data_IF_624683178731
#
_entry.id   IF_624683178731
#
_cell.length_a   1.000
_cell.length_b   1.000
_cell.length_c   1.000
_cell.angle_alpha   90.00
_cell.angle_beta   90.00
_cell.angle_gamma   90.00
#
_symmetry.space_group_name_H-M   'P 1'
#
loop_
_entity.id
_entity.type
_entity.pdbx_description
1 polymer ?
#
# COMPACT_ATOMS: atom_id res chain seq x y z
N UNK A 1 -2.53 8.30 41.39
CA UNK A 1 -1.21 8.74 41.29
C UNK A 1 -1.42 8.53 39.56
N UNK A 2 -1.31 9.69 39.08
CA UNK A 2 -0.71 10.10 37.73
C UNK A 2 0.67 9.04 37.47
N UNK A 3 0.56 8.37 36.24
CA UNK A 3 2.18 7.40 36.08
C UNK A 3 2.56 9.00 34.58
N UNK A 4 3.67 9.35 35.86
CA UNK A 4 4.92 9.74 34.64
C UNK A 4 5.52 9.20 33.29
N UNK A 5 4.81 8.84 32.57
CA UNK A 5 5.26 7.92 31.42
C UNK A 5 6.58 8.67 30.90
N UNK A 6 7.59 7.93 31.01
CA UNK A 6 9.19 9.03 30.54
C UNK A 6 9.47 9.84 29.37
N UNK A 7 9.95 10.21 29.52
CA UNK A 7 10.40 11.35 28.12
C UNK A 7 11.25 10.79 27.37
N UNK A 8 10.86 10.16 26.50
CA UNK A 8 11.57 9.51 25.15
C UNK A 8 12.63 10.69 24.75
N UNK A 9 13.75 9.85 24.75
CA UNK A 9 14.92 11.03 24.43
C UNK A 9 15.40 10.64 22.55
N UNK A 10 15.74 11.14 21.89
CA UNK A 10 16.08 11.01 20.03
C UNK A 10 17.28 11.08 20.47
N UNK A 11 17.82 9.81 19.25
CA UNK A 11 19.98 10.16 19.52
C UNK A 11 19.87 11.41 18.85
N UNK A 12 21.40 11.62 18.55
CA UNK A 12 22.22 12.85 17.63
C UNK A 12 21.49 11.99 16.25
N UNK A 13 21.95 10.68 16.20
CA UNK A 13 22.04 9.62 14.82
C UNK A 13 20.65 10.02 13.68
N UNK A 14 19.35 10.46 14.67
CA UNK A 14 17.86 10.35 14.22
C UNK A 14 18.06 12.21 13.53
N UNK A 15 18.29 12.96 14.47
CA UNK A 15 18.73 14.26 13.56
C UNK A 15 19.72 14.32 12.24
N UNK A 16 20.68 13.58 12.19
CA UNK A 16 21.95 13.61 11.13
C UNK A 16 21.07 12.66 10.04
N UNK A 17 20.17 11.40 10.00
CA UNK A 17 19.75 11.22 9.17
C UNK A 17 18.74 11.84 8.78
N UNK A 18 17.68 12.68 9.28
CA UNK A 18 16.95 13.39 8.88
C UNK A 18 17.31 14.81 8.16
N UNK A 19 18.85 15.77 8.66
CA UNK A 19 19.52 16.35 7.62
C UNK A 19 20.01 15.66 6.32
N UNK A 20 20.71 14.47 6.68
CA UNK A 20 21.02 13.81 5.23
C UNK A 20 20.13 13.76 4.33
N UNK A 21 18.59 13.24 4.71
CA UNK A 21 17.37 12.98 3.74
C UNK A 21 16.97 14.59 3.21
N UNK A 22 16.60 15.30 4.25
CA UNK A 22 16.42 16.57 3.81
C UNK A 22 17.08 17.17 2.44
N UNK A 23 18.89 16.57 2.39
CA UNK A 23 19.57 17.05 1.29
C UNK A 23 19.65 15.89 0.16
N UNK A 24 18.91 14.37 0.63
CA UNK A 24 19.37 13.51 -0.12
C UNK A 24 17.81 12.89 -1.31
N UNK A 25 16.73 13.73 -1.09
CA UNK A 25 15.14 13.74 -1.54
C UNK A 25 15.65 14.14 -3.04
N UNK A 26 15.94 13.66 -4.23
CA UNK A 26 15.87 14.54 -5.11
C UNK A 26 14.11 14.77 -5.66
N UNK A 27 13.93 15.88 -6.28
CA UNK A 27 12.88 16.12 -6.67
C UNK A 27 12.80 15.77 -8.30
N UNK A 28 12.76 14.10 -8.12
CA UNK A 28 12.75 13.35 -9.48
C UNK A 28 11.39 14.09 -9.73
N UNK A 29 10.81 13.97 -10.93
CA UNK A 29 9.13 14.62 -11.02
C UNK A 29 8.16 13.47 -11.50
N UNK A 30 7.81 13.16 -10.19
CA UNK A 30 6.86 12.02 -9.32
C UNK A 30 5.31 11.89 -10.10
N UNK A 31 5.07 12.90 -10.42
CA UNK A 31 3.70 13.25 -10.83
C UNK A 31 3.39 13.94 -12.48
N UNK A 32 4.87 13.82 -12.61
CA UNK A 32 5.19 14.68 -13.96
C UNK A 32 4.15 13.80 -15.62
N UNK A 33 3.85 12.53 -15.66
CA UNK A 33 2.78 12.02 -16.24
C UNK A 33 1.42 12.14 -15.79
N UNK A 34 1.07 13.05 -14.68
CA UNK A 34 -0.18 12.99 -14.37
C UNK A 34 -0.66 14.57 -15.30
N UNK A 35 0.58 15.16 -14.51
CA UNK A 35 0.33 16.82 -15.20
C UNK A 35 0.57 17.27 -17.08
N UNK A 36 1.45 16.27 -17.14
CA UNK A 36 1.07 16.11 -18.72
C UNK A 36 0.13 15.33 -19.69
N UNK A 37 -0.44 14.27 -18.57
CA UNK A 37 -1.38 13.53 -19.24
C UNK A 37 -2.73 14.48 -20.52
N UNK A 38 -2.88 15.65 -19.90
CA UNK A 38 -3.77 16.37 -20.45
C UNK A 38 -3.40 16.38 -22.39
N UNK A 39 -2.10 16.91 -22.26
CA UNK A 39 -0.84 17.04 -23.76
C UNK A 39 -1.28 15.76 -23.83
N UNK A 40 -1.03 14.48 -23.47
CA UNK A 40 -0.53 13.13 -23.88
C UNK A 40 -1.96 12.50 -24.44
N UNK A 41 -3.31 13.13 -23.99
CA UNK A 41 -5.01 12.39 -24.64
C UNK A 41 -4.85 13.64 -25.93
N UNK A 42 -4.19 14.65 -26.18
CA UNK A 42 -4.24 15.51 -26.87
C UNK A 42 -3.79 15.00 -28.30
N UNK A 43 -2.27 14.69 -28.17
CA UNK A 43 -1.88 14.17 -29.10
C UNK A 43 -2.05 12.93 -29.81
N UNK A 44 -2.35 12.34 -28.65
CA UNK A 44 -3.20 10.61 -29.03
C UNK A 44 -4.46 10.89 -29.78
N UNK A 45 -4.99 12.10 -29.45
CA UNK A 45 -6.97 12.67 -30.04
C UNK A 45 -6.04 13.03 -31.80
N UNK A 46 -5.06 13.50 -32.04
CA UNK A 46 -4.64 13.60 -33.58
C UNK A 46 -4.38 12.71 -34.27
N UNK A 47 -3.86 11.43 -33.40
CA UNK A 47 -3.26 9.95 -34.36
C UNK A 47 -4.17 8.91 -34.28
N UNK A 48 -4.87 9.04 -33.25
CA UNK A 48 -5.99 7.83 -33.34
C UNK A 48 -7.28 8.30 -34.35
N UNK A 49 -7.70 7.02 -34.69
CA UNK A 49 -9.02 6.83 -35.34
C UNK A 49 -10.39 7.31 -35.18
N UNK A 50 -11.01 8.13 -36.00
CA UNK A 50 -12.25 8.96 -35.63
C UNK A 50 -13.27 8.34 -34.41
N UNK A 51 -13.62 7.25 -34.91
CA UNK A 51 -14.21 6.06 -34.34
C UNK A 51 -13.72 5.88 -32.77
N UNK A 52 -12.99 5.97 -32.21
CA UNK A 52 -12.25 5.80 -30.98
C UNK A 52 -12.15 7.32 -30.38
N UNK A 53 -11.97 8.60 -30.62
CA UNK A 53 -12.06 10.22 -30.57
C UNK A 53 -12.77 10.09 -29.53
N UNK A 54 -14.47 9.80 -29.53
CA UNK A 54 -15.00 10.07 -28.48
C UNK A 54 -15.17 9.80 -26.93
N UNK A 55 -13.93 8.13 -27.22
CA UNK A 55 -13.74 8.24 -25.59
C UNK A 55 -12.37 8.54 -24.98
N UNK A 56 -11.67 9.49 -25.73
CA UNK A 56 -10.41 10.06 -25.30
C UNK A 56 -10.82 11.42 -24.84
N UNK A 57 -12.09 12.07 -25.62
CA UNK A 57 -12.97 13.22 -25.30
C UNK A 57 -13.00 13.17 -23.50
N UNK A 58 -13.84 11.99 -23.41
CA UNK A 58 -14.66 11.47 -22.41
C UNK A 58 -13.40 11.26 -21.03
N UNK A 59 -12.24 10.96 -21.71
CA UNK A 59 -11.49 10.60 -20.83
C UNK A 59 -10.28 12.05 -20.27
N UNK A 60 -10.66 12.82 -21.27
CA UNK A 60 -8.99 14.60 -21.73
C UNK A 60 -10.67 14.71 -20.12
N UNK A 61 -12.47 15.07 -20.60
CA UNK A 61 -12.85 16.22 -19.41
C UNK A 61 -12.96 15.38 -18.20
N UNK A 62 -13.00 14.31 -17.88
CA UNK A 62 -12.67 13.55 -16.62
C UNK A 62 -11.31 13.59 -16.23
N UNK A 63 -10.44 14.03 -16.63
CA UNK A 63 -9.15 14.52 -16.40
C UNK A 63 -8.85 15.93 -15.91
N UNK A 64 -9.22 16.44 -16.60
CA UNK A 64 -9.59 18.05 -16.21
C UNK A 64 -10.64 18.23 -14.99
N UNK A 65 -11.83 17.51 -14.68
CA UNK A 65 -12.11 17.55 -13.72
C UNK A 65 -11.77 17.15 -12.68
N UNK A 66 -11.41 15.93 -12.56
CA UNK A 66 -10.39 15.59 -11.46
C UNK A 66 -8.89 15.91 -10.85
N UNK A 67 -8.50 16.63 -12.07
CA UNK A 67 -7.38 17.78 -11.46
C UNK A 67 -7.44 18.86 -10.44
N UNK A 68 -8.71 18.99 -10.80
CA UNK A 68 -8.52 20.07 -9.98
C UNK A 68 -8.93 19.70 -8.41
N UNK A 69 -9.84 18.66 -8.22
CA UNK A 69 -10.06 17.82 -6.69
C UNK A 69 -8.72 17.41 -6.23
N UNK A 70 -7.62 17.03 -7.03
CA UNK A 70 -6.44 16.41 -6.84
C UNK A 70 -5.64 17.44 -6.30
N UNK A 71 -5.67 19.01 -6.81
CA UNK A 71 -4.86 19.91 -6.29
C UNK A 71 -5.50 20.64 -5.24
N UNK A 72 -6.47 20.45 -5.04
CA UNK A 72 -7.39 20.74 -3.56
C UNK A 72 -6.77 19.68 -2.76
N UNK A 73 -7.12 18.68 -3.02
CA UNK A 73 -6.95 17.64 -2.00
C UNK A 73 -5.40 17.61 -1.54
N UNK A 74 -4.61 17.75 -2.56
CA UNK A 74 -2.77 17.55 -1.90
C UNK A 74 -2.64 19.19 -1.40
N UNK A 75 -3.11 20.29 -1.78
CA UNK A 75 -2.78 21.36 -1.06
C UNK A 75 -3.37 21.34 0.67
N UNK A 76 -4.56 20.37 0.84
CA UNK A 76 -5.04 20.35 2.27
C UNK A 76 -4.13 19.27 2.95
N UNK A 77 -3.51 18.75 1.51
CA UNK A 77 -2.91 16.96 2.56
C UNK A 77 -1.05 17.68 2.63
N UNK A 78 -0.57 18.75 2.46
CA UNK A 78 0.22 19.23 2.13
C UNK A 78 0.62 20.50 3.74
N UNK A 79 -0.12 20.99 3.98
CA UNK A 79 -0.61 22.09 4.99
C UNK A 79 -1.07 20.97 6.17
N UNK A 80 -1.70 19.90 5.86
CA UNK A 80 -1.63 18.69 6.92
C UNK A 80 -0.41 17.96 7.13
N UNK A 81 0.61 17.89 5.97
CA UNK A 81 1.79 17.52 6.63
C UNK A 81 2.79 18.16 7.02
N UNK A 82 2.97 19.70 6.48
CA UNK A 82 3.87 20.43 6.83
C UNK A 82 3.48 20.53 8.77
N UNK A 83 1.99 21.04 8.82
CA UNK A 83 1.90 20.94 10.46
C UNK A 83 2.33 19.85 11.37
N UNK A 84 2.42 18.67 10.60
CA UNK A 84 2.68 17.11 11.25
C UNK A 84 4.25 17.36 11.39
N UNK A 85 4.41 17.71 10.39
CA UNK A 85 6.41 17.57 10.50
C UNK A 85 6.95 18.77 11.66
N UNK A 86 6.41 20.18 11.41
CA UNK A 86 6.70 21.03 12.41
C UNK A 86 6.42 20.67 13.80
N UNK A 87 5.59 19.81 14.03
CA UNK A 87 4.70 19.26 15.26
C UNK A 87 5.95 18.20 15.82
N UNK A 88 6.23 16.79 14.86
CA UNK A 88 7.34 16.07 14.74
C UNK A 88 8.77 16.42 15.25
N UNK A 89 9.01 17.10 14.61
CA UNK A 89 10.27 18.50 14.85
C UNK A 89 10.58 18.85 16.14
N UNK A 90 9.77 19.46 16.75
CA UNK A 90 9.47 20.11 18.45
C UNK A 90 9.09 18.75 19.08
N UNK A 91 8.40 18.01 19.23
CA UNK A 91 8.93 16.62 19.93
C UNK A 91 10.18 16.48 19.70
N UNK A 92 11.11 16.04 18.72
CA UNK A 92 12.16 15.81 18.72
C UNK A 92 13.32 16.42 19.95
N UNK A 93 13.22 17.36 19.43
CA UNK A 93 13.97 18.90 20.37
C UNK A 93 13.55 18.38 22.12
N UNK A 94 12.53 18.29 21.78
CA UNK A 94 11.89 18.32 23.75
C UNK A 94 11.51 17.50 24.23
N UNK A 95 11.72 16.02 23.42
CA UNK A 95 10.91 14.93 24.33
C UNK A 95 9.27 15.01 24.02
N UNK A 96 8.80 13.66 23.77
CA UNK A 96 7.41 13.38 23.55
C UNK A 96 6.30 13.45 24.75
N UNK A 97 5.48 14.92 24.81
CA UNK A 97 4.49 14.48 25.96
C UNK A 97 2.94 14.19 25.89
N UNK A 98 2.20 13.68 26.79
CA UNK A 98 0.55 12.84 26.15
C UNK A 98 -0.39 13.99 25.33
N UNK A 99 0.19 15.47 25.40
CA UNK A 99 -0.32 16.53 24.81
C UNK A 99 0.08 16.46 23.09
N UNK A 100 1.45 16.11 23.18
CA UNK A 100 1.94 15.76 22.08
C UNK A 100 1.47 14.76 21.24
N UNK A 101 0.95 13.53 22.09
CA UNK A 101 0.95 12.10 21.43
C UNK A 101 -0.61 12.89 21.14
N UNK A 102 -1.63 13.10 21.54
CA UNK A 102 -2.96 13.69 21.58
C UNK A 102 -2.83 14.19 20.07
N UNK A 103 -2.10 15.47 19.82
CA UNK A 103 -2.12 16.42 19.04
C UNK A 103 -1.35 15.76 17.81
N UNK A 104 -0.19 14.76 17.68
CA UNK A 104 0.00 13.93 16.24
C UNK A 104 -1.20 12.93 16.10
N UNK A 105 -2.15 12.37 16.91
CA UNK A 105 -3.10 11.56 16.23
C UNK A 105 -4.30 12.53 16.14
N UNK A 106 -4.49 13.42 16.57
CA UNK A 106 -5.60 14.60 16.46
C UNK A 106 -4.62 14.99 14.66
N UNK A 107 -3.64 15.73 14.24
CA UNK A 107 -3.52 15.76 13.16
C UNK A 107 -3.22 14.50 11.96
N UNK A 108 -2.90 13.03 12.44
CA UNK A 108 -3.14 12.35 11.82
C UNK A 108 -4.61 11.70 11.72
N UNK A 109 -5.82 11.47 12.54
CA UNK A 109 -6.82 11.57 11.85
C UNK A 109 -7.45 12.84 11.11
N UNK A 110 -6.78 14.15 10.66
CA UNK A 110 -7.22 15.05 9.98
C UNK A 110 -6.61 14.76 8.53
N UNK A 111 -6.30 13.90 8.21
CA UNK A 111 -5.83 13.72 6.59
C UNK A 111 -6.95 12.90 6.31
N UNK A 112 -7.54 13.95 5.33
CA UNK A 112 -8.63 13.41 4.46
C UNK A 112 -8.85 12.40 3.31
N UNK A 113 -8.83 11.68 2.97
CA UNK A 113 -8.65 10.80 1.79
C UNK A 113 -9.49 10.79 0.46
N UNK A 114 -10.59 12.17 0.78
CA UNK A 114 -11.90 12.18 -0.16
C UNK A 114 -11.40 12.20 -1.80
N UNK A 115 -9.97 12.95 -2.26
CA UNK A 115 -9.57 13.08 -3.49
C UNK A 115 -8.59 11.61 -3.50
N UNK A 116 -8.30 10.72 -2.84
CA UNK A 116 -8.18 9.37 -3.42
C UNK A 116 -9.01 8.41 -3.70
N UNK A 117 -10.51 8.55 -2.81
CA UNK A 117 -11.46 8.28 -3.21
C UNK A 117 -11.82 8.16 -5.13
N UNK A 118 -11.64 9.68 -5.40
CA UNK A 118 -12.00 10.35 -6.27
C UNK A 118 -11.31 9.81 -7.25
N UNK A 119 -9.45 10.14 -6.93
CA UNK A 119 -8.92 9.51 -8.02
C UNK A 119 -8.96 8.03 -8.43
N UNK A 120 -9.58 7.27 -7.57
CA UNK A 120 -9.89 6.23 -7.86
C UNK A 120 -11.04 5.57 -8.83
N UNK A 121 -11.58 6.47 -8.95
CA UNK A 121 -13.06 6.42 -9.29
C UNK A 121 -12.43 6.49 -10.79
N UNK A 122 -11.66 7.89 -11.01
CA UNK A 122 -10.92 8.37 -12.12
C UNK A 122 -10.23 7.21 -12.91
N UNK A 123 -9.62 6.35 -12.45
CA UNK A 123 -8.70 5.43 -12.76
C UNK A 123 -9.35 3.95 -13.47
N UNK A 124 -10.62 3.99 -12.77
CA UNK A 124 -11.60 2.60 -12.84
C UNK A 124 -12.30 2.93 -14.20
N UNK A 125 -12.63 4.06 -14.36
CA UNK A 125 -12.93 4.88 -15.71
C UNK A 125 -12.06 4.51 -17.29
N UNK A 126 -10.98 5.30 -16.35
CA UNK A 126 -10.27 6.09 -17.47
C UNK A 126 -8.95 3.80 -18.22
N UNK A 127 -9.44 3.11 -17.21
CA UNK A 127 -9.22 1.80 -16.98
C UNK A 127 -9.97 1.30 -18.60
N UNK A 128 -11.10 1.47 -17.83
CA UNK A 128 -12.68 1.24 -18.74
C UNK A 128 -12.35 1.68 -19.89
N UNK A 129 -12.48 2.89 -20.24
CA UNK A 129 -12.25 3.65 -21.85
C UNK A 129 -11.03 3.04 -22.83
N UNK A 130 -10.09 3.13 -21.98
CA UNK A 130 -8.60 2.56 -22.69
C UNK A 130 -9.23 1.17 -23.13
N UNK A 131 -9.22 0.24 -21.98
CA UNK A 131 -9.38 -1.08 -22.76
C UNK A 131 -10.60 -1.53 -24.20
N UNK A 132 -11.75 -0.58 -23.88
CA UNK A 132 -12.69 -0.12 -24.92
C UNK A 132 -11.48 0.28 -25.80
N UNK A 133 -11.35 1.48 -26.35
CA UNK A 133 -10.42 1.74 -27.81
C UNK A 133 -9.47 0.55 -27.98
N UNK A 134 -8.62 -0.15 -26.95
CA UNK A 134 -7.63 -1.41 -27.66
C UNK A 134 -8.35 -2.42 -28.50
N UNK A 135 -9.68 -2.72 -27.44
CA UNK A 135 -10.67 -3.68 -28.10
C UNK A 135 -10.59 -3.03 -29.83
N UNK A 136 -11.43 -1.59 -29.52
CA UNK A 136 -11.95 -1.81 -30.98
C UNK A 136 -10.89 -1.47 -31.85
N UNK A 137 -9.56 -1.28 -31.44
CA UNK A 137 -8.27 -0.97 -32.31
C UNK A 137 -7.97 -3.06 -32.74
N UNK A 138 -8.27 -3.54 -31.99
CA UNK A 138 -8.14 -4.94 -32.08
C UNK A 138 -8.50 -5.59 -32.82
N UNK A 139 -9.70 -5.36 -33.43
CA UNK A 139 -11.36 -6.36 -33.74
C UNK A 139 -11.18 -5.71 -35.24
N UNK A 140 -10.54 -4.19 -35.28
CA UNK A 140 -10.71 -3.76 -36.70
C UNK A 140 -9.27 -4.88 -37.45
N UNK A 141 -8.14 -4.74 -36.38
CA UNK A 141 -7.01 -5.41 -37.30
C UNK A 141 -6.88 -6.45 -37.68
N UNK A 142 -7.38 -7.37 -36.71
CA UNK A 142 -8.43 -8.84 -37.00
C UNK A 142 -9.05 -9.32 -37.78
N UNK A 143 -10.19 -8.35 -37.63
CA UNK A 143 -11.05 -8.96 -38.81
C UNK A 143 -12.57 -9.33 -38.10
N UNK A 144 -12.35 -9.77 -36.98
CA UNK A 144 -13.76 -10.35 -35.99
C UNK A 144 -12.82 -11.78 -35.83
N UNK A 145 -11.45 -12.28 -36.08
CA UNK A 145 -10.85 -13.32 -35.59
C UNK A 145 -10.75 -13.65 -33.84
N UNK A 146 -10.36 -11.94 -33.29
CA UNK A 146 -10.38 -12.01 -31.56
C UNK A 146 -11.55 -11.56 -30.71
N UNK A 147 -12.71 -11.53 -31.61
CA UNK A 147 -14.29 -11.20 -30.94
C UNK A 147 -14.52 -12.13 -29.99
N UNK A 148 -14.68 -13.65 -30.09
CA UNK A 148 -14.50 -14.26 -29.18
C UNK A 148 -13.70 -14.27 -27.77
N UNK A 149 -12.39 -14.16 -28.12
CA UNK A 149 -11.74 -14.55 -27.49
C UNK A 149 -11.51 -12.93 -26.28
N UNK A 150 -11.73 -11.76 -26.59
CA UNK A 150 -11.78 -11.09 -26.17
C UNK A 150 -13.20 -10.83 -25.20
N UNK A 151 -14.47 -11.43 -25.66
CA UNK A 151 -15.69 -11.60 -24.87
C UNK A 151 -14.80 -12.58 -23.90
N UNK A 152 -14.44 -13.70 -23.87
CA UNK A 152 -13.86 -14.40 -23.18
C UNK A 152 -12.61 -14.21 -22.22
N UNK A 153 -11.63 -13.71 -22.82
CA UNK A 153 -10.91 -12.12 -21.85
C UNK A 153 -11.55 -11.51 -20.86
N UNK A 154 -12.45 -10.95 -20.86
CA UNK A 154 -13.28 -9.64 -20.36
C UNK A 154 -14.08 -10.60 -19.34
N UNK A 155 -14.80 -12.11 -19.39
CA UNK A 155 -15.39 -12.36 -18.26
C UNK A 155 -14.00 -13.39 -17.52
N UNK A 156 -13.23 -13.66 -18.10
CA UNK A 156 -12.04 -14.51 -17.17
C UNK A 156 -10.90 -12.81 -16.41
N UNK A 157 -11.26 -11.79 -16.82
CA UNK A 157 -11.03 -10.99 -16.10
C UNK A 157 -12.13 -10.96 -14.79
N UNK A 158 -12.87 -10.46 -15.22
CA UNK A 158 -14.12 -10.90 -14.22
C UNK A 158 -14.14 -11.69 -13.21
N UNK A 159 -14.15 -13.09 -13.86
CA UNK A 159 -13.74 -14.00 -12.62
C UNK A 159 -12.37 -14.14 -11.64
N UNK A 160 -11.01 -14.04 -12.51
CA UNK A 160 -9.97 -13.90 -11.80
C UNK A 160 -10.07 -12.86 -10.91
N UNK A 161 -10.78 -11.21 -10.93
CA UNK A 161 -10.88 -10.50 -10.02
C UNK A 161 -11.52 -10.73 -8.71
N UNK A 162 -12.49 -11.22 -8.82
CA UNK A 162 -13.82 -12.24 -8.04
C UNK A 162 -13.11 -13.77 -6.77
N UNK A 163 -12.07 -13.95 -8.28
CA UNK A 163 -11.38 -15.26 -6.83
C UNK A 163 -10.04 -14.95 -6.04
N UNK A 164 -9.61 -13.61 -7.00
CA UNK A 164 -8.33 -13.12 -6.42
C UNK A 164 -8.70 -12.33 -5.18
N UNK A 165 -9.88 -11.73 -5.05
CA UNK A 165 -10.36 -11.25 -3.61
C UNK A 165 -10.77 -12.31 -2.69
N UNK A 166 -11.45 -13.05 -3.15
CA UNK A 166 -12.13 -14.34 -2.27
C UNK A 166 -10.10 -14.99 -1.53
N UNK A 167 -9.91 -15.56 -2.70
CA UNK A 167 -8.50 -16.09 -2.53
C UNK A 167 -7.56 -15.22 -1.30
N UNK A 168 -7.49 -14.08 -0.77
CA UNK A 168 -7.04 -13.13 0.21
C UNK A 168 -7.76 -12.94 0.84
N UNK A 169 -9.05 -12.84 1.18
CA UNK A 169 -10.01 -12.31 2.16
C UNK A 169 -9.81 -13.87 3.40
N UNK A 170 -10.04 -15.36 2.58
CA UNK A 170 -9.19 -16.65 2.83
C UNK A 170 -8.04 -16.99 3.83
N UNK A 171 -7.23 -15.85 3.18
CA UNK A 171 -6.25 -16.01 2.94
C UNK A 171 -5.49 -15.14 4.82
N UNK A 172 -6.17 -13.71 4.59
CA UNK A 172 -6.21 -13.22 6.05
C UNK A 172 -6.95 -13.30 7.03
N UNK A 173 -7.98 -14.47 6.79
CA UNK A 173 -8.33 -15.48 7.94
C UNK A 173 -7.65 -16.55 8.45
N UNK A 174 -7.23 -17.18 7.95
CA UNK A 174 -6.47 -18.31 7.96
C UNK A 174 -5.19 -17.39 8.53
N UNK A 175 -4.52 -16.65 7.98
CA UNK A 175 -3.12 -15.80 8.75
C UNK A 175 -3.80 -15.69 10.48
N UNK A 176 -5.10 -14.67 10.40
CA UNK A 176 -5.38 -14.11 11.87
C UNK A 176 -5.42 -15.52 12.49
N UNK A 177 -6.25 -16.24 12.42
CA UNK A 177 -6.48 -17.65 13.48
C UNK A 177 -5.25 -17.83 13.04
N UNK A 178 -4.14 -18.48 12.52
CA UNK A 178 -2.96 -18.99 12.49
C UNK A 178 -1.89 -17.68 14.03
N UNK A 179 -2.24 -16.62 13.68
CA UNK A 179 -1.50 -15.85 14.99
C UNK A 179 -2.27 -15.92 15.76
N UNK A 180 -3.08 -16.03 16.65
CA UNK A 180 -3.74 -16.00 17.36
C UNK A 180 -3.26 -17.50 17.77
N UNK A 181 -2.96 -18.76 16.99
CA UNK A 181 -2.67 -19.56 17.76
C UNK A 181 -1.12 -20.06 18.41
N UNK A 182 -0.23 -19.17 17.03
CA UNK A 182 0.97 -18.51 18.08
C UNK A 182 1.12 -17.83 18.79
N UNK A 183 0.36 -16.65 19.11
CA UNK A 183 0.08 -15.79 19.93
C UNK A 183 0.08 -16.74 21.75
N UNK A 184 -1.49 -17.74 21.49
CA UNK A 184 -1.54 -18.16 22.48
C UNK A 184 -0.70 -19.46 22.81
N UNK A 185 0.08 -20.41 21.70
CA UNK A 185 0.86 -21.05 22.04
C UNK A 185 2.19 -20.60 23.17
N UNK A 186 2.68 -19.53 22.58
CA UNK A 186 3.48 -18.44 23.31
C UNK A 186 3.29 -18.35 24.65
N UNK A 187 2.24 -17.75 24.80
CA UNK A 187 1.99 -17.13 26.42
C UNK A 187 1.45 -18.30 27.02
N UNK A 188 1.25 -19.78 26.86
CA UNK A 188 1.03 -20.86 27.49
C UNK A 188 2.57 -21.33 27.79
N UNK A 189 3.13 -21.43 26.72
CA UNK A 189 5.00 -21.57 26.99
C UNK A 189 5.83 -20.62 28.41
N UNK A 190 5.18 -19.36 28.12
CA UNK A 190 5.50 -18.14 29.08
C UNK A 190 4.97 -18.23 30.23
N UNK A 191 3.91 -19.22 30.60
CA UNK A 191 3.13 -18.73 31.93
C UNK A 191 3.60 -20.22 32.33
N UNK A 192 3.81 -21.57 31.60
CA UNK A 192 4.83 -22.66 32.03
C UNK A 192 5.68 -22.45 32.83
N UNK A 193 7.04 -21.66 31.86
CA UNK A 193 8.02 -20.84 32.31
C UNK A 193 8.06 -19.98 33.42
N UNK A 194 6.94 -19.40 33.35
CA UNK A 194 6.97 -18.44 34.81
C UNK A 194 7.12 -18.72 36.26
N UNK A 195 6.10 -19.92 35.98
CA UNK A 195 5.73 -20.95 37.01
C UNK A 195 6.93 -21.40 37.72
N UNK A 196 7.75 -21.85 36.63
CA UNK A 196 9.44 -22.83 37.36
C UNK A 196 10.36 -21.84 37.15
N UNK A 197 9.96 -21.35 36.40
CA UNK A 197 11.47 -20.09 36.97
C UNK A 197 11.31 -18.62 36.52
N UNK A 198 11.11 -17.64 37.32
CA UNK A 198 10.23 -16.43 36.92
C UNK A 198 11.15 -15.50 36.33
N UNK A 199 12.20 -14.93 36.75
CA UNK A 199 13.57 -14.22 36.42
C UNK A 199 14.10 -14.66 35.23
N UNK A 200 14.30 -16.27 34.39
CA UNK A 200 14.39 -16.80 33.22
C UNK A 200 13.65 -16.40 31.71
N UNK A 201 12.71 -16.40 32.28
CA UNK A 201 10.95 -16.65 31.72
C UNK A 201 10.63 -15.00 31.38
N UNK A 202 11.40 -13.94 31.78
CA UNK A 202 11.41 -12.52 31.74
C UNK A 202 12.78 -12.26 31.08
N UNK A 203 14.05 -12.59 30.78
CA UNK A 203 15.17 -12.57 30.30
C UNK A 203 14.68 -13.56 28.97
N UNK A 204 13.61 -14.53 28.48
CA UNK A 204 13.72 -14.90 27.45
C UNK A 204 12.59 -13.76 26.62
N UNK A 205 11.73 -13.70 26.78
CA UNK A 205 10.50 -12.96 26.79
C UNK A 205 11.38 -11.41 26.34
N UNK A 206 12.32 -10.48 26.64
CA UNK A 206 13.17 -9.74 26.36
C UNK A 206 13.98 -9.94 24.97
N UNK A 207 14.46 -10.68 24.74
CA UNK A 207 15.10 -11.69 23.88
C UNK A 207 14.18 -11.58 22.61
N UNK A 208 12.79 -12.38 22.63
CA UNK A 208 11.93 -12.43 21.64
C UNK A 208 11.22 -11.27 20.97
N UNK A 209 11.62 -9.94 22.45
CA UNK A 209 11.22 -8.54 21.75
C UNK A 209 11.92 -8.37 20.64
N UNK A 210 13.67 -8.62 21.31
CA UNK A 210 14.38 -8.39 20.40
C UNK A 210 14.51 -8.58 18.81
N UNK A 211 14.18 -10.49 18.61
CA UNK A 211 14.09 -11.10 17.64
C UNK A 211 12.94 -10.71 16.76
N UNK A 212 11.60 -9.96 17.51
CA UNK A 212 10.64 -9.42 16.48
C UNK A 212 10.97 -7.51 16.47
N UNK A 213 12.12 -7.29 16.98
CA UNK A 213 11.96 -5.84 16.47
C UNK A 213 12.69 -5.85 15.07
N UNK A 214 13.83 -7.20 15.02
CA UNK A 214 14.56 -7.48 14.00
C UNK A 214 13.39 -7.55 12.55
N UNK A 215 12.31 -8.38 12.79
CA UNK A 215 11.74 -8.71 11.20
C UNK A 215 11.07 -7.87 11.59
N UNK A 216 10.41 -6.68 11.68
CA UNK A 216 10.02 -5.34 11.51
C UNK A 216 10.17 -4.61 10.08
N UNK A 217 11.93 -4.59 9.85
CA UNK A 217 12.06 -4.02 9.06
C UNK A 217 12.08 -5.05 7.54
N UNK A 218 12.01 -6.27 7.63
CA UNK A 218 12.01 -7.33 6.53
C UNK A 218 10.70 -7.15 5.76
N UNK A 219 9.26 -7.23 6.95
CA UNK A 219 7.95 -6.81 6.42
C UNK A 219 7.87 -5.54 5.31
N UNK A 220 8.23 -4.29 5.76
CA UNK A 220 8.55 -2.86 5.56
C UNK A 220 9.26 -3.78 4.10
N UNK A 221 10.72 -4.11 3.71
CA UNK A 221 11.12 -4.19 2.27
C UNK A 221 9.69 -5.51 1.54
N UNK A 222 9.26 -6.27 2.16
CA UNK A 222 7.98 -6.42 1.60
C UNK A 222 7.11 -6.14 1.03
N UNK A 223 6.31 -4.60 1.72
CA UNK A 223 5.77 -4.37 1.55
C UNK A 223 5.97 -3.24 0.35
N UNK A 224 7.20 -3.06 0.23
CA UNK A 224 7.93 -2.05 -0.74
C UNK A 224 8.24 -2.86 -2.28
N UNK A 225 8.03 -3.92 -1.91
CA UNK A 225 8.29 -5.08 -2.71
C UNK A 225 7.29 -5.16 -4.04
N UNK A 226 6.30 -5.65 -3.18
CA UNK A 226 5.02 -5.70 -3.63
C UNK A 226 4.59 -4.11 -4.64
N UNK A 227 4.25 -3.29 -4.02
CA UNK A 227 4.38 -2.13 -4.38
C UNK A 227 5.10 -1.80 -5.88
N UNK A 228 6.58 -2.21 -5.56
CA UNK A 228 7.28 -1.87 -7.15
C UNK A 228 6.85 -2.89 -7.80
N UNK A 229 6.47 -4.23 -7.48
CA UNK A 229 6.20 -5.34 -8.71
C UNK A 229 5.42 -5.21 -9.49
N UNK A 230 4.35 -4.16 -9.31
CA UNK A 230 3.09 -3.67 -10.15
C UNK A 230 3.49 -2.66 -11.31
N UNK A 231 5.30 -2.03 -10.97
CA UNK A 231 5.76 -1.13 -12.29
C UNK A 231 6.69 -1.69 -13.35
N UNK A 232 6.73 -3.38 -13.21
CA UNK A 232 7.42 -3.69 -13.81
C UNK A 232 7.66 -4.97 -14.79
N UNK A 233 6.00 -5.33 -14.74
CA UNK A 233 4.85 -6.29 -15.40
C UNK A 233 4.60 -5.43 -17.27
N UNK A 234 5.41 -4.25 -17.58
CA UNK A 234 4.42 -3.12 -18.51
C UNK A 234 4.99 -3.06 -19.99
N UNK A 235 5.95 -4.19 -20.20
CA UNK A 235 6.29 -4.67 -21.45
C UNK A 235 5.16 -5.20 -22.45
N UNK A 236 4.45 -5.97 -22.41
CA UNK A 236 3.13 -6.26 -23.05
C UNK A 236 2.44 -5.04 -24.03
N UNK A 237 2.25 -5.57 -25.29
CA UNK A 237 1.42 -4.79 -25.87
C UNK A 237 -0.15 -5.12 -25.45
N UNK A 238 -0.17 -5.39 -24.64
CA UNK A 238 -1.73 -5.99 -23.29
C UNK A 238 -1.23 -5.31 -22.39
N UNK A 239 -0.78 -4.49 -22.30
CA UNK A 239 -0.32 -3.87 -20.33
C UNK A 239 -1.86 -3.25 -20.02
N UNK A 240 -2.54 -2.65 -20.67
CA UNK A 240 -3.60 -2.29 -20.43
C UNK A 240 -5.18 -3.30 -19.87
N UNK A 241 -4.96 -4.45 -20.87
CA UNK A 241 -5.85 -5.41 -20.60
C UNK A 241 -5.16 -6.56 -19.39
N UNK A 242 -4.19 -6.29 -18.52
CA UNK A 242 -3.63 -7.20 -17.87
C UNK A 242 -3.74 -6.05 -16.73
N UNK A 243 -3.54 -5.16 -16.55
CA UNK A 243 -3.52 -3.58 -15.84
C UNK A 243 -4.52 -4.30 -14.40
N UNK A 244 -5.80 -4.82 -14.84
CA UNK A 244 -6.51 -4.80 -13.64
C UNK A 244 -5.87 -5.87 -12.42
N UNK A 245 -5.55 -6.90 -13.19
CA UNK A 245 -5.19 -8.27 -12.66
C UNK A 245 -3.72 -8.22 -12.21
N UNK A 246 -2.68 -7.72 -12.57
CA UNK A 246 -1.64 -6.92 -12.06
C UNK A 246 -2.00 -6.33 -11.02
N UNK A 247 -2.61 -4.91 -11.00
CA UNK A 247 -3.15 -4.26 -9.61
C UNK A 247 -3.25 -4.94 -8.81
N UNK A 248 -4.31 -5.69 -8.96
CA UNK A 248 -5.16 -6.78 -7.92
C UNK A 248 -4.52 -7.63 -7.43
N UNK A 249 -3.25 -8.43 -7.82
CA UNK A 249 -2.21 -8.72 -7.37
C UNK A 249 -1.13 -8.12 -6.68
N UNK A 250 -0.59 -7.04 -6.93
CA UNK A 250 0.27 -6.27 -6.12
C UNK A 250 -0.49 -5.70 -4.57
N UNK A 251 -2.20 -5.41 -5.01
CA UNK A 251 -2.48 -4.77 -3.50
C UNK A 251 -3.00 -6.09 -2.87
N UNK A 252 -3.62 -7.16 -3.39
CA UNK A 252 -3.36 -8.59 -2.36
C UNK A 252 -1.97 -9.37 -2.01
N UNK A 253 -0.84 -8.74 -2.66
CA UNK A 253 0.08 -9.19 -1.94
C UNK A 253 0.49 -8.11 -0.69
N UNK A 254 0.14 -6.69 -0.88
CA UNK A 254 0.60 -5.35 0.05
C UNK A 254 -0.14 -5.89 1.44
N UNK A 255 -1.24 -6.08 1.20
CA UNK A 255 -2.63 -5.91 1.76
C UNK A 255 -1.97 -7.27 2.89
N UNK A 256 -1.69 -8.46 2.14
CA UNK A 256 -1.51 -9.48 3.17
C UNK A 256 -0.27 -9.37 4.01
N UNK A 257 0.95 -9.18 3.46
CA UNK A 257 2.44 -8.49 4.22
C UNK A 257 1.92 -6.96 4.84
N UNK A 258 0.78 -6.55 4.67
CA UNK A 258 0.48 -5.07 5.82
C UNK A 258 0.00 -5.64 7.07
N UNK A 259 -1.08 -6.91 6.91
CA UNK A 259 -1.59 -7.39 8.15
C UNK A 259 -0.64 -8.27 8.93
N UNK A 260 0.64 -9.08 7.68
CA UNK A 260 1.87 -9.55 8.98
C UNK A 260 2.27 -8.55 9.60
N UNK A 261 2.54 -7.37 9.23
CA UNK A 261 3.47 -6.34 9.32
C UNK A 261 2.69 -5.99 10.83
N UNK A 262 1.38 -5.40 10.72
CA UNK A 262 0.57 -5.45 12.17
C UNK A 262 0.49 -6.09 13.12
N UNK A 263 -0.03 -7.43 12.42
CA UNK A 263 0.22 -8.34 13.77
C UNK A 263 1.64 -9.03 14.50
N UNK A 264 2.47 -8.42 13.93
CA UNK A 264 3.96 -8.19 14.72
C UNK A 264 4.39 -7.33 15.32
N UNK A 265 3.41 -6.12 15.24
CA UNK A 265 3.78 -5.24 16.13
C UNK A 265 2.57 -5.37 17.41
N UNK A 266 1.52 -5.83 16.73
CA UNK A 266 0.58 -6.63 17.53
C UNK A 266 1.05 -7.17 19.24
N UNK A 267 1.87 -8.23 18.59
CA UNK A 267 2.36 -9.44 19.11
C UNK A 267 3.89 -8.47 19.66
N UNK A 268 4.38 -7.47 19.76
CA UNK A 268 5.10 -6.62 20.03
C UNK A 268 4.71 -5.72 21.35
N UNK A 269 3.44 -5.55 21.08
CA UNK A 269 3.18 -4.75 22.30
C UNK A 269 2.37 -5.18 23.27
N UNK A 270 1.71 -6.16 23.06
CA UNK A 270 1.20 -7.45 23.62
C UNK A 270 2.24 -7.65 25.10
N UNK A 271 3.48 -8.27 24.08
CA UNK A 271 4.61 -8.92 25.09
C UNK A 271 5.36 -7.45 26.03
N UNK A 272 4.99 -6.51 25.73
CA UNK A 272 5.82 -5.03 26.31
C UNK A 272 4.78 -5.16 27.29
N UNK A 273 3.47 -5.04 26.97
CA UNK A 273 2.05 -5.26 28.24
C UNK A 273 2.26 -6.07 29.30
N UNK A 274 2.59 -7.15 28.79
CA UNK A 274 2.78 -8.51 29.29
C UNK A 274 3.84 -8.55 30.38
N UNK A 275 5.48 -8.29 30.25
CA UNK A 275 6.36 -7.42 30.47
C UNK A 275 6.12 -6.50 31.71
N UNK A 276 5.54 -5.71 31.50
CA UNK A 276 4.99 -4.30 32.75
C UNK A 276 4.10 -4.92 33.67
N UNK A 277 2.69 -5.72 33.35
CA UNK A 277 2.23 -6.44 33.97
C UNK A 277 2.70 -7.22 34.91
N UNK A 278 3.27 -7.68 35.09
CA UNK A 278 4.14 -9.19 35.28
C UNK A 278 3.89 -9.53 37.20
N UNK A 279 2.59 -10.32 36.96
CA UNK A 279 2.33 -11.12 38.71
C UNK A 279 2.13 -12.69 38.69
N UNK A 280 2.97 -12.82 39.56
CA UNK A 280 2.99 -14.45 40.10
C UNK A 280 1.70 -15.21 40.11
N UNK A 281 0.88 -14.27 41.13
CA UNK A 281 -0.60 -14.69 41.10
C UNK A 281 -1.44 -15.01 39.62
N UNK A 282 -1.24 -14.72 38.80
CA UNK A 282 -2.18 -14.87 37.35
C UNK A 282 -1.93 -15.68 36.31
N UNK A 283 -0.51 -16.50 36.51
CA UNK A 283 0.11 -17.60 35.73
C UNK A 283 -0.81 -18.27 35.70
N UNK A 284 -1.59 -19.09 36.49
CA UNK A 284 -2.29 -20.37 36.46
C UNK A 284 -3.70 -19.88 36.07
N UNK A 285 -3.84 -18.65 36.04
CA UNK A 285 -5.54 -18.68 35.49
C UNK A 285 -5.19 -18.04 34.34
N UNK A 286 -4.16 -17.48 33.35
CA UNK A 286 -3.90 -17.11 32.49
C UNK A 286 -3.36 -18.55 31.74
N UNK A 287 -2.85 -19.68 32.06
CA UNK A 287 -2.36 -20.62 31.65
C UNK A 287 -3.43 -21.67 31.19
N UNK A 288 -4.98 -21.37 32.10
CA UNK A 288 -5.57 -22.47 31.72
C UNK A 288 -6.83 -21.69 31.13
N UNK A 289 -6.82 -20.10 30.67
CA UNK A 289 -7.85 -19.21 29.53
C UNK A 289 -7.05 -19.52 28.37
N UNK A 290 -5.71 -20.01 28.12
CA UNK A 290 -4.80 -19.98 27.01
C UNK A 290 -4.83 -20.82 26.63
N UNK A 291 -4.71 -22.14 27.50
CA UNK A 291 -5.36 -23.41 26.86
C UNK A 291 -6.75 -23.48 26.08
N UNK A 292 -7.92 -23.45 27.29
CA UNK A 292 -8.95 -23.85 26.45
C UNK A 292 -9.21 -22.82 25.35
N UNK A 293 -9.03 -21.40 25.09
CA UNK A 293 -8.67 -20.45 24.00
C UNK A 293 -7.85 -21.03 22.49
N UNK A 294 -7.07 -22.01 22.91
CA UNK A 294 -5.98 -22.25 22.20
C UNK A 294 -6.88 -24.00 21.36
N UNK A 295 -7.42 -24.29 22.09
CA UNK A 295 -8.08 -25.68 21.32
C UNK A 295 -9.55 -25.40 20.45
N UNK A 296 -10.44 -24.15 20.89
CA UNK A 296 -11.02 -23.40 20.19
C UNK A 296 -10.29 -22.98 18.96
N UNK A 297 -9.60 -22.04 19.03
CA UNK A 297 -8.94 -21.46 17.85
C UNK A 297 -8.20 -22.57 17.04
N UNK A 298 -7.74 -23.51 17.05
CA UNK A 298 -7.09 -24.59 16.34
C UNK A 298 -8.29 -25.81 15.51
N UNK A 299 -9.52 -25.96 16.12
CA UNK A 299 -10.44 -26.12 15.95
C UNK A 299 -11.37 -25.55 14.32
N UNK A 300 -11.21 -24.39 14.35
CA UNK A 300 -11.14 -23.35 13.30
C UNK A 300 -10.59 -23.58 11.82
N UNK A 301 -9.14 -23.54 12.34
CA UNK A 301 -7.82 -23.68 11.43
C UNK A 301 -8.03 -24.46 10.16
N UNK A 302 -8.22 -25.79 10.28
CA UNK A 302 -8.73 -27.05 9.39
C UNK A 302 -9.71 -26.53 8.20
N UNK A 303 -11.03 -26.07 8.72
CA UNK A 303 -11.98 -25.49 8.64
C UNK A 303 -11.43 -24.38 7.27
N UNK A 304 -10.42 -23.34 7.60
CA UNK A 304 -9.66 -22.00 6.97
C UNK A 304 -8.90 -22.65 6.22
N UNK A 305 -8.02 -23.82 6.47
CA UNK A 305 -7.15 -24.53 5.54
C UNK A 305 -7.85 -25.18 4.51
N UNK A 306 -9.05 -25.97 4.51
CA UNK A 306 -9.74 -26.47 3.78
C UNK A 306 -10.09 -25.46 2.47
N UNK A 307 -11.23 -24.33 3.02
CA UNK A 307 -11.48 -23.70 2.48
C UNK A 307 -10.33 -22.51 1.47
N UNK A 308 -9.17 -22.08 1.86
CA UNK A 308 -8.18 -21.63 1.07
C UNK A 308 -8.02 -22.38 0.30
N UNK A 309 -7.46 -24.08 0.49
CA UNK A 309 -6.98 -24.77 -0.87
C UNK A 309 -7.67 -24.77 -1.91
N UNK A 310 -9.52 -24.59 -1.47
CA UNK A 310 -10.43 -24.86 -2.77
C UNK A 310 -10.53 -23.14 -3.22
N UNK A 311 -10.18 -22.13 -2.86
CA UNK A 311 -10.29 -20.77 -3.23
C UNK A 311 -8.67 -20.84 -4.12
N UNK A 312 -7.98 -21.14 -3.75
CA UNK A 312 -6.65 -21.60 -4.34
C UNK A 312 -6.05 -22.38 -5.34
N UNK A 313 -6.67 -23.09 -5.78
CA UNK A 313 -7.10 -24.21 -7.30
C UNK A 313 -7.94 -23.66 -7.85
N UNK A 314 -9.14 -22.87 -7.37
CA UNK A 314 -9.96 -22.34 -8.47
C UNK A 314 -9.55 -21.27 -9.37
N UNK A 315 -8.70 -20.02 -8.21
CA UNK A 315 -8.15 -19.06 -8.67
C UNK A 315 -6.85 -19.51 -9.77
N UNK A 316 -6.03 -20.41 -9.38
CA UNK A 316 -5.02 -21.11 -10.28
C UNK A 316 -5.09 -21.31 -11.31
N UNK A 317 -6.67 -22.30 -11.83
CA UNK A 317 -7.34 -22.97 -12.71
C UNK A 317 -7.62 -21.21 -13.71
N UNK A 318 -8.43 -20.45 -13.51
CA UNK A 318 -8.55 -18.91 -14.09
C UNK A 318 -7.72 -18.54 -14.14
N UNK A 319 -6.09 -18.28 -13.70
CA UNK A 319 -5.16 -18.13 -14.05
C UNK A 319 -4.49 -18.41 -14.92
N UNK A 320 -4.38 -19.71 -15.06
CA UNK A 320 -4.18 -20.55 -16.09
C UNK A 320 -4.90 -20.40 -17.36
N UNK A 321 -5.91 -20.28 -17.33
CA UNK A 321 -6.76 -20.28 -18.76
C UNK A 321 -6.71 -18.54 -18.89
N UNK A 322 -6.68 -17.67 -18.10
CA UNK A 322 -6.45 -16.26 -18.49
C UNK A 322 -5.22 -16.22 -19.79
N UNK A 323 -4.30 -16.67 -18.80
CA UNK A 323 -2.65 -16.42 -19.89
C UNK A 323 -2.62 -17.45 -20.60
N UNK A 324 -3.37 -18.33 -20.52
CA UNK A 324 -3.45 -18.90 -22.59
C UNK A 324 -4.51 -18.44 -23.45
N UNK A 325 -5.55 -17.21 -23.14
CA UNK A 325 -6.59 -16.63 -23.95
C UNK A 325 -5.28 -15.45 -23.94
N UNK A 326 -4.71 -14.94 -23.32
CA UNK A 326 -4.27 -13.54 -23.51
C UNK A 326 -2.71 -13.92 -25.01
N UNK A 327 -2.05 -15.71 -24.70
CA UNK A 327 -1.29 -15.81 -25.36
C UNK A 327 -2.22 -15.78 -26.61
N UNK A 328 -2.78 -16.63 -26.97
CA UNK A 328 -3.80 -17.20 -27.89
C UNK A 328 -4.20 -15.31 -29.09
N UNK A 329 -4.49 -14.72 -28.32
CA UNK A 329 -4.80 -12.92 -28.70
C UNK A 329 -3.10 -12.49 -29.24
N UNK A 330 -2.77 -12.40 -28.16
CA UNK A 330 -1.42 -11.92 -28.64
C UNK A 330 -0.73 -12.60 -29.97
N UNK A 331 -1.04 -14.27 -30.56
CA UNK A 331 -0.50 -14.84 -31.85
C UNK A 331 -1.39 -14.51 -32.49
N UNK A 332 -2.78 -14.41 -32.49
CA UNK A 332 -3.58 -13.71 -33.71
C UNK A 332 -3.46 -12.29 -34.30
N UNK A 333 -2.99 -11.02 -33.28
CA UNK A 333 -2.45 -9.97 -33.16
C UNK A 333 -1.17 -9.47 -34.06
N UNK A 334 -0.23 -10.86 -33.71
CA UNK A 334 0.93 -11.13 -34.45
C UNK A 334 0.70 -11.41 -35.94
N UNK A 335 0.03 -11.88 -36.17
CA UNK A 335 -0.37 -12.35 -37.52
C UNK A 335 -0.83 -11.50 -38.29
N UNK A 336 -1.87 -10.47 -37.64
CA UNK A 336 -2.65 -9.54 -38.63
C UNK A 336 -1.38 -8.24 -39.40
N UNK A 337 -2.05 -8.02 -40.69
CA UNK A 337 -1.03 -6.59 -41.11
C UNK A 337 -1.94 -5.69 -40.53
N UNK A 338 -0.54 -4.86 -40.09
CA UNK A 338 -0.78 -4.47 -38.49
C UNK A 338 -1.08 -3.00 -39.27
N UNK A 339 -2.33 -2.28 -39.48
CA UNK A 339 -2.65 -1.26 -39.80
C UNK A 339 -3.15 -0.30 -38.29
N UNK A 340 -3.15 -0.69 -37.37
CA UNK A 340 -3.34 -0.14 -35.91
C UNK A 340 -2.41 0.00 -35.17
N UNK A 341 -1.22 -0.44 -35.28
CA UNK A 341 -0.21 -0.81 -34.32
C UNK A 341 0.50 0.34 -33.36
N UNK A 342 0.38 1.37 -34.40
CA UNK A 342 0.92 2.52 -33.57
C UNK A 342 0.10 3.04 -32.59
N UNK A 343 -1.61 3.14 -32.78
CA UNK A 343 -2.84 3.68 -32.59
C UNK A 343 -2.69 2.58 -30.64
N UNK A 344 -2.44 1.06 -31.09
CA UNK A 344 -2.40 0.58 -30.22
C UNK A 344 -1.34 0.83 -28.97
N UNK A 345 0.34 0.66 -29.28
CA UNK A 345 1.38 1.52 -28.96
C UNK A 345 1.02 2.89 -28.15
N UNK A 346 -0.26 3.49 -28.94
CA UNK A 346 0.12 5.12 -27.98
C UNK A 346 -0.96 4.82 -26.85
N UNK A 347 -2.24 3.74 -26.97
CA UNK A 347 -3.18 3.39 -26.16
C UNK A 347 -2.41 3.17 -24.57
N UNK A 348 -1.47 2.23 -25.50
CA UNK A 348 -0.42 1.41 -23.67
C UNK A 348 0.02 2.36 -23.58
N UNK A 349 0.59 3.39 -23.95
CA UNK A 349 1.44 4.59 -23.46
C UNK A 349 0.37 5.07 -22.40
N UNK A 350 -0.76 6.03 -22.76
CA UNK A 350 -1.26 6.73 -22.16
C UNK A 350 -1.95 6.29 -20.80
N UNK A 351 -1.97 4.52 -20.96
CA UNK A 351 -2.78 3.68 -19.70
C UNK A 351 -1.44 3.84 -18.96
N UNK A 352 -0.58 3.38 -19.39
CA UNK A 352 0.98 3.65 -18.58
C UNK A 352 1.20 5.08 -17.65
N UNK A 353 1.04 6.11 -18.29
CA UNK A 353 1.52 7.15 -17.88
C UNK A 353 0.30 7.41 -16.97
N UNK A 354 -0.85 7.10 -16.85
CA UNK A 354 -2.04 6.89 -16.08
C UNK A 354 -1.50 6.12 -14.92
N UNK A 355 -1.18 4.83 -15.07
CA UNK A 355 -0.84 4.25 -13.75
C UNK A 355 0.28 4.66 -13.06
N UNK A 356 1.41 5.18 -13.40
CA UNK A 356 2.45 6.02 -12.50
C UNK A 356 2.35 6.84 -11.99
N UNK A 357 1.39 8.01 -12.58
CA UNK A 357 0.89 9.01 -11.98
C UNK A 357 0.05 8.52 -10.84
N UNK A 358 -1.00 7.57 -11.11
CA UNK A 358 -1.59 7.28 -10.03
C UNK A 358 -1.10 6.20 -8.66
N UNK A 359 0.01 5.59 -9.02
CA UNK A 359 0.48 4.66 -8.30
C UNK A 359 1.39 5.35 -7.33
N UNK A 360 1.87 6.85 -7.94
CA UNK A 360 3.00 7.33 -6.80
C UNK A 360 2.17 7.97 -6.00
N UNK A 361 0.89 8.62 -6.48
CA UNK A 361 0.02 9.51 -5.30
C UNK A 361 -0.72 8.44 -4.48
N UNK A 362 -1.22 7.25 -4.90
CA UNK A 362 -2.19 6.50 -3.81
C UNK A 362 -1.05 6.18 -2.88
N UNK A 363 0.10 5.60 -3.38
CA UNK A 363 1.07 4.82 -2.42
C UNK A 363 2.46 6.07 -1.14
N UNK A 364 2.01 7.17 -1.72
CA UNK A 364 3.31 8.38 -0.79
C UNK A 364 1.59 8.44 0.20
N UNK A 365 0.48 8.38 -0.30
CA UNK A 365 -0.80 8.86 0.62
C UNK A 365 -1.08 7.59 1.23
N UNK A 366 -0.95 6.34 1.06
CA UNK A 366 -0.89 4.97 1.76
C UNK A 366 0.38 4.83 2.64
N UNK A 367 1.53 5.05 2.40
CA UNK A 367 2.84 5.58 3.68
C UNK A 367 2.15 6.05 4.95
N UNK A 368 1.99 7.42 4.19
CA UNK A 368 2.01 8.35 5.25
C UNK A 368 0.34 8.01 6.76
N UNK A 369 -0.55 7.49 5.98
CA UNK A 369 -1.55 6.64 6.66
C UNK A 369 -1.02 5.93 7.49
N UNK A 370 -0.19 4.82 6.86
CA UNK A 370 0.17 3.91 7.64
C UNK A 370 1.23 3.88 9.11
N UNK A 371 1.92 5.06 8.54
CA UNK A 371 2.87 5.58 9.62
C UNK A 371 2.43 6.51 10.48
N UNK A 372 1.43 7.20 10.33
CA UNK A 372 0.64 8.11 11.25
C UNK A 372 -0.16 7.09 12.63
N UNK A 373 -0.60 6.11 11.85
CA UNK A 373 -1.46 5.05 12.58
C UNK A 373 -0.49 4.08 13.58
N UNK A 374 0.44 4.65 13.57
CA UNK A 374 1.93 3.67 14.49
C UNK A 374 2.69 4.24 15.03
N UNK A 375 2.16 5.88 15.73
CA UNK A 375 3.42 6.81 16.39
C UNK A 375 2.94 6.59 17.69
N UNK A 376 1.64 5.78 18.16
CA UNK A 376 1.53 5.72 19.58
C UNK A 376 2.26 4.58 20.31
N UNK A 377 2.91 3.48 19.17
CA UNK A 377 3.59 2.40 19.03
C UNK A 377 5.18 2.46 19.18
N UNK A 378 5.55 2.96 18.14
CA UNK A 378 7.28 3.19 18.52
C UNK A 378 7.55 4.87 18.05
N UNK A 379 9.05 5.48 18.72
CA UNK A 379 9.82 6.64 18.38
C UNK A 379 10.34 6.34 17.11
N UNK A 380 11.01 5.50 17.04
CA UNK A 380 11.74 4.94 16.11
C UNK A 380 11.09 5.16 14.75
N UNK A 381 9.65 4.82 14.60
CA UNK A 381 8.45 5.82 13.75
C UNK A 381 8.47 7.01 13.13
N UNK A 382 8.94 8.12 14.02
CA UNK A 382 8.54 9.13 13.85
C UNK A 382 9.07 9.99 12.56
N UNK A 383 11.04 9.31 12.74
CA UNK A 383 11.58 9.73 11.70
C UNK A 383 10.94 9.03 10.20
N UNK A 384 10.25 8.21 9.86
CA UNK A 384 9.66 7.31 9.15
C UNK A 384 8.43 8.39 8.41
N UNK A 385 7.27 9.06 9.41
CA UNK A 385 6.73 9.05 9.33
C UNK A 385 6.86 10.57 8.77
N UNK A 386 8.60 11.57 9.29
CA UNK A 386 8.27 12.90 8.70
C UNK A 386 8.98 12.68 7.45
N UNK A 387 9.31 10.80 6.84
CA UNK A 387 10.03 11.03 5.69
C UNK A 387 9.09 11.27 4.60
N UNK A 388 7.84 10.20 4.88
CA UNK A 388 6.60 9.95 4.30
C UNK A 388 5.96 11.28 4.14
N UNK A 389 5.28 12.55 5.16
CA UNK A 389 5.12 13.03 5.02
C UNK A 389 5.95 14.65 4.09
N UNK A 390 7.28 14.51 4.06
CA UNK A 390 8.04 15.13 3.01
C UNK A 390 8.02 14.66 1.68
N UNK A 391 7.71 13.57 1.77
CA UNK A 391 7.32 12.92 -0.11
C UNK A 391 6.09 13.56 -0.62
N UNK A 392 5.04 13.70 0.07
CA UNK A 392 3.74 13.70 -0.05
C UNK A 392 3.55 15.55 -0.02
N UNK A 393 4.79 16.27 0.60
CA UNK A 393 4.57 17.83 0.31
C UNK A 393 5.39 18.10 -1.01
N UNK A 394 6.57 17.08 -1.53
CA UNK A 394 7.04 17.01 -2.73
C UNK A 394 6.28 16.78 -4.19
N UNK A 395 4.75 15.95 -3.78
CA UNK A 395 3.83 15.93 -4.76
C UNK A 395 3.20 16.70 -4.71
N UNK A 396 3.02 17.54 -3.51
CA UNK A 396 1.70 18.47 -3.46
C UNK A 396 2.43 19.86 -4.16
N UNK A 397 3.71 20.00 -3.95
CA UNK A 397 4.46 21.18 -4.98
C UNK A 397 4.82 21.39 -6.39
N UNK A 398 5.16 20.34 -6.93
CA UNK A 398 5.19 19.97 -8.15
C UNK A 398 3.81 20.21 -8.80
N UNK A 399 2.98 19.33 -8.09
CA UNK A 399 1.26 19.72 -8.50
C UNK A 399 0.99 21.51 -8.50
N UNK A 400 1.00 21.92 -7.65
CA UNK A 400 0.59 23.37 -7.22
C UNK A 400 1.75 24.40 -7.69
N UNK A 401 2.80 24.19 -7.77
CA UNK A 401 3.98 25.13 -7.71
C UNK A 401 3.90 26.10 -6.43
N UNK A 402 3.73 25.51 -5.28
CA UNK A 402 3.58 26.25 -4.22
C UNK A 402 5.25 26.43 -3.26
N UNK A 403 6.43 25.18 -3.72
CA UNK A 403 7.32 25.76 -3.54
C UNK A 403 7.70 25.56 -1.46
N UNK A 404 6.93 25.07 -1.22
CA UNK A 404 6.77 24.89 0.48
C UNK A 404 7.78 23.78 0.81
N UNK A 405 8.22 22.81 0.34
CA UNK A 405 9.62 22.08 0.11
C UNK A 405 10.62 22.72 1.12
N UNK A 406 11.09 24.05 0.38
CA UNK A 406 12.10 24.55 0.14
C UNK A 406 11.66 25.54 2.20
N UNK A 407 11.15 26.10 2.18
CA UNK A 407 10.43 26.51 3.35
C UNK A 407 10.84 25.44 4.69
N UNK A 408 10.40 24.16 4.87
CA UNK A 408 10.35 23.13 5.43
C UNK A 408 11.89 22.49 5.23
N UNK A 409 12.25 22.53 4.04
CA UNK A 409 13.91 22.05 4.15
C UNK A 409 14.64 22.97 5.20
N UNK A 410 14.21 24.18 5.51
CA UNK A 410 15.05 25.58 5.67
C UNK A 410 14.78 24.77 7.49
N UNK A 411 13.83 24.61 7.94
CA UNK A 411 12.92 24.26 9.00
C UNK A 411 13.60 23.00 9.53
N UNK A 412 14.33 21.88 8.81
CA UNK A 412 14.71 20.59 9.28
C UNK A 412 16.54 20.95 9.63
N UNK A 413 16.80 21.80 8.50
CA UNK A 413 18.11 21.72 8.47
C UNK A 413 18.80 22.56 10.02
N UNK A 414 18.07 23.37 10.36
CA UNK A 414 18.11 24.56 11.80
C UNK A 414 17.89 23.14 12.81
N UNK A 415 18.25 22.04 12.66
CA UNK A 415 17.33 20.73 13.57
C UNK A 415 18.87 21.02 14.74
N UNK A 416 20.11 21.04 14.92
CA UNK A 416 20.95 21.34 16.16
C UNK A 416 21.62 22.57 16.26
N UNK A 417 20.55 23.64 15.98
CA UNK A 417 20.65 25.01 16.69
C UNK A 417 19.83 25.52 17.46
#
# INVERSE_FOLDING_TARGET
>A
MATERQLVQFASKDFDNLRELAKRVETKPIIKPFLDLSTTIKEATGMLPANVRPKLHELFDLHSAINMTIKDGLSTTCATATKFITKCSAVMKRGMSTKDEESLEKLANTFTGNYIVELKTFIEKARTDLNAIQKTLMLESSGGQLEELLKEFTELERQFLENAKVKTDRALEKSKNQGQIESLKHEIQICERAIENYEEAQKEMRQKLDELNKKIPDYEKELLKHRDSSSQERTSILSTFLWKVRDVNADNGERIARENLLRLIESKKDLEMKLNNWSAKEFEKRLEVAKVKLNDVVQVQDTLNSDFTKSEDRYARIEQRFKTVQKEIEVIYERSENHNQQSIMLVDTLSNGIIDACNCLMTAFAAIQTHLKRIDADADLLVASMIAAFHLIIIADECNGTNTIDDIRGELCMLNT
#
